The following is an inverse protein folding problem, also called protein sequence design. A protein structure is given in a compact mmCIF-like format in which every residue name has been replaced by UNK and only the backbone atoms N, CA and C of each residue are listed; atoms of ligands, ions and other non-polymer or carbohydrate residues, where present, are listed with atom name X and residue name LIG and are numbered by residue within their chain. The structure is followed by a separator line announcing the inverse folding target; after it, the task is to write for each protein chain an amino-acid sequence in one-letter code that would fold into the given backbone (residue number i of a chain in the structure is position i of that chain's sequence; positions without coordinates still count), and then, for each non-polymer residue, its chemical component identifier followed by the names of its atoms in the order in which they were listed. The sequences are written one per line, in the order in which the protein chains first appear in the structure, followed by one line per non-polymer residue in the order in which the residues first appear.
data_IF_540863917607
#
_entry.id   IF_540863917607
#
_cell.length_a   1.000
_cell.length_b   1.000
_cell.length_c   1.000
_cell.angle_alpha   90.00
_cell.angle_beta   90.00
_cell.angle_gamma   90.00
#
_symmetry.space_group_name_H-M   'P 1'
#
loop_
_entity.id
_entity.type
_entity.pdbx_description
1 polymer ?
#
# COMPACT_ATOMS: atom_id res chain seq x y z
N UNK A 1 -19.02 6.33 -6.65
CA UNK A 1 -18.13 6.96 -5.87
C UNK A 1 -18.23 7.05 -4.74
N UNK A 2 -17.08 6.76 -4.34
CA UNK A 2 -16.75 6.03 -2.47
C UNK A 2 -17.07 7.58 -1.47
N UNK A 3 -18.06 7.45 -0.72
CA UNK A 3 -18.12 8.55 0.27
C UNK A 3 -17.23 9.67 0.60
N UNK A 4 -16.59 8.81 1.27
CA UNK A 4 -15.03 9.62 1.98
C UNK A 4 -14.30 10.47 1.35
N UNK A 5 -14.19 10.28 -0.29
CA UNK A 5 -13.62 11.21 -0.92
C UNK A 5 -14.42 12.51 -1.27
N UNK A 6 -15.43 12.49 -0.94
CA UNK A 6 -16.26 13.70 -1.14
C UNK A 6 -16.59 14.67 -0.16
N UNK A 7 -16.36 14.28 1.15
CA UNK A 7 -16.85 14.12 2.57
C UNK A 7 -15.11 15.08 3.33
N UNK A 8 -14.10 15.10 3.18
CA UNK A 8 -13.10 15.33 3.19
C UNK A 8 -12.72 14.37 4.60
N UNK A 9 -13.51 13.54 5.04
CA UNK A 9 -12.96 12.30 6.30
C UNK A 9 -11.97 11.21 5.70
N UNK A 10 -10.66 11.80 5.51
CA UNK A 10 -9.51 10.94 4.51
C UNK A 10 -9.54 9.82 5.97
N UNK A 11 -9.58 10.21 7.21
CA UNK A 11 -9.18 9.70 8.29
C UNK A 11 -10.77 8.54 8.58
N UNK A 12 -11.40 8.44 7.92
CA UNK A 12 -12.53 7.75 7.67
C UNK A 12 -12.26 6.67 6.61
N UNK A 13 -11.86 7.34 6.03
CA UNK A 13 -11.40 6.38 4.54
C UNK A 13 -10.18 5.22 5.02
N UNK A 14 -9.35 6.03 5.34
CA UNK A 14 -8.32 5.40 6.47
C UNK A 14 -8.66 4.13 7.03
N UNK A 15 -9.66 4.35 8.47
CA UNK A 15 -10.42 3.34 8.80
C UNK A 15 -10.82 2.45 8.57
N UNK A 16 -11.84 2.75 7.58
CA UNK A 16 -12.42 1.33 6.53
C UNK A 16 -11.23 0.65 6.20
N UNK A 17 -9.82 1.37 5.24
CA UNK A 17 -8.91 0.51 4.89
C UNK A 17 -8.15 -0.44 6.16
N UNK A 18 -8.36 0.25 7.01
CA UNK A 18 -7.28 -1.10 8.05
C UNK A 18 -8.33 -2.08 8.59
N UNK A 19 -9.34 -1.55 8.88
CA UNK A 19 -10.22 -2.70 9.35
C UNK A 19 -10.76 -3.80 8.21
N UNK A 20 -11.39 -3.32 7.00
CA UNK A 20 -10.96 -4.44 5.55
C UNK A 20 -9.39 -5.14 5.64
N UNK A 21 -8.25 -4.61 5.59
CA UNK A 21 -7.08 -5.10 5.83
C UNK A 21 -6.82 -6.03 6.83
N UNK A 22 -7.18 -6.15 8.19
CA UNK A 22 -7.40 -6.78 9.38
C UNK A 22 -8.35 -7.74 8.76
N UNK A 23 -9.09 -7.58 8.58
CA UNK A 23 -10.41 -8.55 7.51
C UNK A 23 -9.76 -9.69 7.03
N UNK A 24 -8.54 -9.19 6.09
CA UNK A 24 -8.37 -10.17 5.01
C UNK A 24 -7.32 -10.42 5.46
N UNK A 25 -6.95 -10.38 6.43
CA UNK A 25 -5.38 -10.76 7.39
C UNK A 25 -6.38 -12.28 8.02
N UNK A 26 -7.54 -12.11 8.77
CA UNK A 26 -8.10 -13.33 9.14
C UNK A 26 -8.40 -14.54 8.17
N UNK A 27 -8.77 -14.10 7.08
CA UNK A 27 -9.32 -15.17 5.75
C UNK A 27 -7.62 -15.36 5.01
N UNK A 28 -7.15 -15.45 5.34
CA UNK A 28 -5.79 -16.10 5.44
C UNK A 28 -5.56 -17.39 5.57
N UNK A 29 -6.07 -17.60 7.17
CA UNK A 29 -6.06 -18.46 7.97
C UNK A 29 -6.51 -19.86 7.41
N UNK A 30 -7.73 -19.08 6.93
CA UNK A 30 -8.78 -20.03 6.81
C UNK A 30 -8.62 -20.90 5.92
N UNK A 31 -8.51 -20.64 3.97
CA UNK A 31 -8.73 -21.33 3.28
C UNK A 31 -7.77 -21.87 1.78
N UNK A 32 -7.42 -22.85 1.26
CA UNK A 32 -6.78 -23.00 0.54
C UNK A 32 -6.59 -22.31 -0.73
N UNK A 33 -5.53 -22.08 -1.52
CA UNK A 33 -5.24 -21.29 -2.72
C UNK A 33 -5.42 -19.97 -2.72
N UNK A 34 -3.96 -19.42 -2.75
CA UNK A 34 -3.68 -18.47 -2.55
C UNK A 34 -4.40 -17.46 -4.02
N UNK A 35 -5.51 -17.30 -4.16
CA UNK A 35 -6.43 -16.39 -5.81
C UNK A 35 -5.65 -15.59 -5.54
N UNK A 36 -4.93 -15.39 -6.95
CA UNK A 36 -4.27 -14.62 -7.02
C UNK A 36 -4.89 -13.38 -7.02
N UNK A 37 -5.62 -13.35 -7.50
CA UNK A 37 -6.93 -12.02 -7.75
C UNK A 37 -6.90 -11.39 -6.14
N UNK A 38 -7.03 -12.23 -4.83
CA UNK A 38 -7.45 -11.90 -3.52
C UNK A 38 -5.85 -10.85 -3.31
N UNK A 39 -4.93 -11.85 -3.45
CA UNK A 39 -3.57 -11.27 -3.07
C UNK A 39 -3.54 -9.60 -3.99
N UNK A 40 -3.99 -9.96 -4.84
CA UNK A 40 -3.70 -8.41 -6.26
C UNK A 40 -5.08 -7.27 -5.29
N UNK A 41 -6.27 -7.50 -5.46
CA UNK A 41 -6.90 -6.88 -4.37
C UNK A 41 -6.64 -6.48 -3.04
N UNK A 42 -6.10 -7.49 -2.57
CA UNK A 42 -5.29 -6.71 -0.73
C UNK A 42 -4.14 -5.92 -0.94
N UNK A 43 -3.57 -6.05 -2.01
CA UNK A 43 -2.37 -5.01 -2.62
C UNK A 43 -2.85 -3.71 -3.12
N UNK A 44 -3.76 -3.99 -3.81
CA UNK A 44 -4.44 -2.68 -4.01
C UNK A 44 -5.22 -1.54 -2.73
N UNK A 45 -5.86 -2.32 -1.84
CA UNK A 45 -6.47 -1.70 -0.63
C UNK A 45 -5.20 -1.34 0.37
N UNK A 46 -4.16 -2.21 0.64
CA UNK A 46 -2.97 -1.33 1.19
C UNK A 46 -2.10 -0.37 0.24
N UNK A 47 -2.10 -0.41 -0.88
CA UNK A 47 -1.66 1.04 -1.72
C UNK A 47 -2.84 2.32 -1.28
N UNK A 48 -3.67 2.42 -1.60
CA UNK A 48 -4.61 2.93 -1.17
C UNK A 48 -4.87 3.75 0.42
N UNK A 49 -4.75 2.70 1.12
CA UNK A 49 -4.73 3.17 2.38
C UNK A 49 -3.13 3.90 2.88
N UNK A 50 -2.31 3.61 1.74
CA UNK A 50 -0.43 4.31 2.20
C UNK A 50 -0.89 5.73 1.54
N UNK A 51 -1.86 5.92 0.75
CA UNK A 51 -2.44 7.14 -0.34
C UNK A 51 -2.82 8.23 1.17
N UNK A 52 -3.58 7.62 2.19
CA UNK A 52 -4.96 8.35 2.55
C UNK A 52 -3.44 8.56 3.93
N UNK A 53 -2.63 7.61 4.22
CA UNK A 53 -2.19 8.48 5.46
C UNK A 53 -1.09 8.81 4.64
N UNK A 54 -0.59 8.77 3.64
CA UNK A 54 0.36 10.18 3.34
C UNK A 54 -0.18 11.59 3.36
N UNK A 55 -1.66 11.56 2.24
CA UNK A 55 -2.47 12.33 2.43
C UNK A 55 -2.24 13.31 4.21
N UNK A 56 -2.66 12.54 4.78
CA UNK A 56 -2.97 12.64 6.52
C UNK A 56 -1.11 13.22 7.06
N UNK A 57 -0.43 13.02 6.59
CA UNK A 57 0.75 13.69 7.27
C UNK A 57 1.77 12.39 8.20
N UNK A 58 0.87 11.45 7.97
CA UNK A 58 1.43 9.91 7.97
C UNK A 58 2.27 9.83 7.29
N UNK A 59 3.43 9.68 7.40
CA UNK A 59 4.65 9.12 6.46
C UNK A 59 4.88 7.83 6.40
N UNK A 60 5.13 7.60 8.28
CA UNK A 60 5.68 6.35 8.46
C UNK A 60 4.46 5.32 8.28
N UNK A 61 2.96 5.58 8.34
CA UNK A 61 2.31 4.52 7.88
C UNK A 61 1.78 4.43 6.64
N UNK A 62 2.21 5.29 5.83
CA UNK A 62 2.11 5.63 4.51
C UNK A 62 3.28 4.58 4.09
N UNK A 63 4.29 4.33 4.76
CA UNK A 63 5.64 3.55 4.71
C UNK A 63 5.57 2.17 4.03
N UNK A 64 4.68 1.80 5.75
CA UNK A 64 4.74 0.73 6.46
C UNK A 64 3.39 -0.49 5.40
N UNK A 65 2.09 0.81 4.87
CA UNK A 65 1.32 0.00 4.06
C UNK A 65 1.76 0.19 2.09
N UNK A 66 2.70 0.50 2.01
CA UNK A 66 3.35 0.63 0.70
C UNK A 66 4.04 -0.48 0.61
N UNK A 67 4.90 -0.62 1.61
CA UNK A 67 5.80 -1.84 1.67
C UNK A 67 5.16 -3.10 1.87
N UNK A 68 4.20 -3.43 2.18
CA UNK A 68 2.68 -4.18 2.28
C UNK A 68 2.33 -5.12 0.94
N UNK A 69 2.09 -3.55 0.24
CA UNK A 69 1.24 -3.55 -1.07
C UNK A 69 2.91 -4.32 -1.75
N UNK A 70 3.26 -3.85 -1.92
CA UNK A 70 4.92 -4.08 -2.75
C UNK A 70 5.36 -6.17 -2.60
N UNK A 71 5.22 -6.40 -0.85
CA UNK A 71 5.37 -7.42 -0.52
C UNK A 71 4.37 -8.57 -1.37
N UNK A 72 3.37 -8.14 -1.42
CA UNK A 72 2.43 -8.76 -2.30
C UNK A 72 1.96 -9.20 -3.71
N UNK A 73 2.35 -7.83 -3.79
CA UNK A 73 3.23 -7.57 -5.90
C UNK A 73 4.42 -8.88 -6.33
N UNK A 74 5.02 -9.00 -5.21
CA UNK A 74 6.19 -9.68 -5.61
C UNK A 74 6.04 -11.45 -5.21
N UNK A 75 4.75 -11.55 -3.96
CA UNK A 75 4.70 -13.37 -4.33
C UNK A 75 3.62 -13.24 -5.54
N UNK A 76 2.75 -12.65 -5.72
CA UNK A 76 2.46 -12.93 -7.25
C UNK A 76 3.00 -12.40 -8.62
N UNK A 77 4.46 -12.15 -8.35
CA UNK A 77 5.52 -11.75 -9.14
C UNK A 77 5.20 -11.16 -10.73
N UNK A 78 4.38 -9.95 -9.95
CA UNK A 78 4.05 -8.85 -11.03
C UNK A 78 4.65 -7.53 -10.68
N UNK A 79 5.86 -7.42 -11.24
CA UNK A 79 6.85 -6.25 -11.12
C UNK A 79 5.92 -4.78 -11.71
N UNK A 80 4.91 -4.96 -12.68
CA UNK A 80 4.39 -3.84 -13.39
C UNK A 80 3.43 -3.46 -12.31
N UNK A 81 2.70 -3.73 -11.54
CA UNK A 81 1.63 -3.75 -10.45
C UNK A 81 2.45 -3.12 -8.80
N UNK A 82 3.99 -3.57 -8.81
CA UNK A 82 4.87 -3.60 -7.98
C UNK A 82 5.02 -2.34 -7.96
N UNK A 83 5.35 -1.52 -9.13
CA UNK A 83 6.02 -0.32 -9.52
C UNK A 83 5.42 0.89 -8.78
N UNK A 84 4.02 1.07 -8.67
CA UNK A 84 3.44 2.37 -8.27
C UNK A 84 3.54 2.50 -7.14
N UNK A 85 3.20 0.94 -6.05
CA UNK A 85 3.99 1.05 -4.82
C UNK A 85 5.24 1.28 -4.21
N UNK A 86 5.64 0.84 -5.37
CA UNK A 86 7.39 1.16 -4.45
C UNK A 86 7.97 2.57 -5.23
N UNK A 87 7.31 3.34 -5.55
CA UNK A 87 7.49 4.58 -5.64
C UNK A 87 7.12 5.68 -5.08
N UNK A 88 5.86 5.12 -4.43
CA UNK A 88 5.23 5.67 -3.44
C UNK A 88 5.47 5.52 -2.07
N UNK A 89 6.40 4.55 -1.75
CA UNK A 89 7.08 3.92 -0.91
C UNK A 89 8.22 4.22 -0.66
N UNK A 90 9.07 5.00 -1.29
CA UNK A 90 10.44 5.29 -1.96
C UNK A 90 10.46 7.32 -1.34
N UNK A 91 8.77 7.44 -2.03
CA UNK A 91 8.77 8.86 -1.61
C UNK A 91 8.01 9.47 -0.14
N UNK A 92 7.28 8.27 0.43
CA UNK A 92 7.28 8.04 1.65
C UNK A 92 8.28 8.23 2.61
N UNK A 93 9.22 7.05 2.41
CA UNK A 93 10.84 7.05 3.09
C UNK A 93 12.09 8.67 2.87
N UNK A 94 11.68 9.17 1.64
CA UNK A 94 12.19 10.17 1.56
C UNK A 94 11.95 11.47 2.50
N UNK A 95 9.96 11.54 2.42
CA UNK A 95 9.32 12.72 3.59
C UNK A 95 9.72 12.10 5.23
N UNK A 96 9.91 10.57 5.55
CA UNK A 96 10.35 10.39 7.00
C UNK A 96 11.54 10.90 7.01
N UNK A 97 12.41 11.15 6.36
CA UNK A 97 14.19 11.15 6.57
C UNK A 97 15.39 10.59 6.37
N UNK A 98 14.23 9.59 5.60
CA UNK A 98 15.21 8.32 5.97
C UNK A 98 16.08 8.43 4.09
N UNK A 99 16.56 9.40 3.35
CA UNK A 99 16.27 9.89 2.34
C UNK A 99 17.23 8.74 1.19
N UNK A 100 18.10 7.93 1.81
CA UNK A 100 19.01 7.09 1.23
C UNK A 100 18.17 5.46 0.76
N UNK A 101 17.41 5.13 1.79
CA UNK A 101 16.63 4.25 1.98
C UNK A 101 15.32 4.53 0.32
N UNK A 102 14.75 5.60 0.57
CA UNK A 102 13.81 6.13 0.00
C UNK A 102 14.47 6.81 -1.87
N UNK A 103 15.28 6.59 -1.95
CA UNK A 103 16.04 7.34 -2.98
C UNK A 103 16.51 6.11 -3.83
N UNK A 104 16.77 4.49 -3.34
CA UNK A 104 17.05 3.39 -3.75
C UNK A 104 15.81 2.93 -4.31
N UNK A 105 14.96 2.94 -3.78
CA UNK A 105 13.54 2.63 -3.82
C UNK A 105 12.28 3.27 -4.90
N UNK A 106 13.30 4.88 -5.17
CA UNK A 106 12.85 5.66 -6.05
C UNK A 106 13.05 5.23 -7.47
N UNK A 107 14.79 5.04 -7.45
CA UNK A 107 15.47 4.88 -8.90
C UNK A 107 14.95 3.37 -8.81
N UNK A 108 14.96 2.20 -8.23
CA UNK A 108 14.76 0.94 -8.66
C UNK A 108 13.34 0.55 -9.55
N UNK A 109 12.19 1.88 -8.96
CA UNK A 109 10.90 1.79 -9.67
C UNK A 109 10.94 2.28 -10.78
N UNK A 110 11.85 3.55 -11.49
CA UNK A 110 12.17 4.29 -12.83
C UNK A 110 12.95 3.12 -13.24
N UNK A 111 13.15 2.35 -13.01
CA UNK A 111 14.02 1.76 -14.21
C UNK A 111 13.25 -0.05 -14.78
N UNK A 112 12.87 -0.18 -16.23
CA UNK A 112 11.80 -1.08 -16.54
C UNK A 112 12.36 -2.52 -16.45
#
# INVERSE_FOLDING_TARGET
LQPWLVHGELKEGLRWFDSTGQALKGAERGERAEDEEWLRTRARLYCGAGVLAAALGDHDGAAHRHRRAVALYQRLRDPRAAALPSARLGHALFRCGDRPEGRALLSASLTP
#
